data_IF_377615389750
#
_entry.id   IF_377615389750
#
_cell.length_a   1.000
_cell.length_b   1.000
_cell.length_c   1.000
_cell.angle_alpha   90.00
_cell.angle_beta   90.00
_cell.angle_gamma   90.00
#
_symmetry.space_group_name_H-M   'P 1'
#
loop_
_entity.id
_entity.type
_entity.pdbx_description
1 polymer ?
#
# COMPACT_ATOMS: atom_id res chain seq x y z
N UNK A 1 16.55 -34.36 33.74
CA UNK A 1 14.97 -35.07 33.18
C UNK A 1 14.60 -33.49 32.82
N UNK A 2 14.92 -33.10 31.37
CA UNK A 2 14.60 -31.95 30.77
C UNK A 2 13.49 -31.91 30.13
N UNK A 3 12.44 -30.93 30.34
CA UNK A 3 10.89 -30.61 30.30
C UNK A 3 10.99 -30.47 28.97
N UNK A 4 10.43 -31.31 27.83
CA UNK A 4 10.46 -30.75 26.61
C UNK A 4 8.97 -29.87 26.30
N UNK A 5 8.05 -29.70 27.71
CA UNK A 5 7.01 -29.00 27.15
C UNK A 5 7.55 -27.25 27.46
N UNK A 6 8.90 -26.55 28.24
CA UNK A 6 9.17 -25.59 27.95
C UNK A 6 9.65 -25.47 26.96
N UNK A 7 9.85 -26.38 26.02
CA UNK A 7 10.48 -25.65 24.67
C UNK A 7 9.40 -26.13 23.47
N UNK A 8 8.37 -26.03 23.90
CA UNK A 8 7.10 -25.62 22.94
C UNK A 8 6.76 -24.04 23.16
N UNK A 9 7.68 -23.16 23.75
CA UNK A 9 6.46 -21.77 24.16
C UNK A 9 7.31 -21.04 23.04
N UNK A 10 8.61 -21.18 22.80
CA UNK A 10 9.19 -20.43 22.10
C UNK A 10 8.90 -20.94 20.53
N UNK A 11 8.15 -22.03 19.99
CA UNK A 11 7.69 -22.31 19.04
C UNK A 11 6.39 -21.79 18.11
N UNK A 12 5.61 -21.22 19.34
CA UNK A 12 4.44 -20.66 18.92
C UNK A 12 4.71 -19.24 18.84
N UNK A 13 5.57 -18.61 19.42
CA UNK A 13 5.70 -17.26 19.27
C UNK A 13 6.75 -17.08 18.27
N UNK A 14 7.96 -18.18 17.58
CA UNK A 14 8.26 -18.14 16.59
C UNK A 14 7.31 -18.20 15.40
N UNK A 15 6.12 -18.96 15.60
CA UNK A 15 4.81 -18.69 14.63
C UNK A 15 4.54 -17.11 14.56
N UNK A 16 3.96 -17.18 15.40
CA UNK A 16 3.06 -15.62 15.50
C UNK A 16 4.17 -14.72 14.84
N UNK A 17 5.45 -14.46 15.56
CA UNK A 17 6.80 -13.65 14.74
C UNK A 17 6.48 -13.82 13.03
N UNK A 18 6.18 -15.16 12.73
CA UNK A 18 6.46 -15.78 11.62
C UNK A 18 5.42 -15.19 10.51
N UNK A 19 3.91 -15.45 11.38
CA UNK A 19 3.42 -14.88 10.67
C UNK A 19 2.85 -13.07 10.92
N UNK A 20 3.36 -12.15 11.25
CA UNK A 20 3.19 -11.08 11.74
C UNK A 20 4.52 -10.22 10.07
N UNK A 21 5.26 -11.43 10.42
CA UNK A 21 6.83 -10.68 9.54
C UNK A 21 5.87 -10.79 7.88
N UNK A 22 5.00 -12.07 7.82
CA UNK A 22 4.92 -12.26 6.36
C UNK A 22 3.40 -11.46 6.38
N UNK A 23 2.39 -10.81 7.28
CA UNK A 23 1.78 -9.76 6.87
C UNK A 23 2.33 -8.51 6.73
N UNK A 24 3.23 -7.89 7.57
CA UNK A 24 3.65 -6.74 7.48
C UNK A 24 4.75 -6.68 5.60
N UNK A 25 5.23 -7.70 5.56
CA UNK A 25 6.13 -7.64 4.10
C UNK A 25 4.99 -7.82 2.96
N UNK A 26 3.67 -8.65 3.38
CA UNK A 26 2.53 -8.05 2.28
C UNK A 26 2.11 -6.88 2.46
N UNK A 27 2.12 -6.64 3.51
CA UNK A 27 1.40 -5.19 2.99
C UNK A 27 2.35 -3.85 3.01
N UNK A 28 3.43 -4.46 3.15
CA UNK A 28 4.34 -3.00 2.18
C UNK A 28 4.45 -3.16 0.88
N UNK A 29 4.17 -4.22 0.27
CA UNK A 29 4.42 -4.50 -1.10
C UNK A 29 3.12 -4.23 -1.83
N UNK A 30 1.87 -4.56 -1.44
CA UNK A 30 0.86 -4.00 -2.14
C UNK A 30 0.47 -2.17 -1.73
N UNK A 31 1.12 -1.73 -0.91
CA UNK A 31 1.28 -0.58 -0.73
C UNK A 31 1.21 0.37 -2.20
N UNK A 32 0.49 1.22 -2.93
CA UNK A 32 0.75 1.78 -4.00
C UNK A 32 1.73 2.55 -4.46
N UNK A 33 2.52 1.81 -5.19
CA UNK A 33 3.95 3.12 -5.79
C UNK A 33 2.94 3.99 -6.83
N UNK A 34 3.02 5.12 -6.95
CA UNK A 34 2.02 5.89 -8.51
C UNK A 34 3.26 7.29 -8.37
N UNK A 35 3.83 7.10 -9.69
CA UNK A 35 4.35 8.38 -10.16
C UNK A 35 3.27 9.24 -10.65
N UNK A 36 3.89 10.78 -10.09
CA UNK A 36 2.73 12.34 -10.85
C UNK A 36 3.43 12.74 -11.49
N UNK A 37 2.56 13.19 -12.57
CA UNK A 37 3.17 14.18 -13.29
C UNK A 37 2.18 15.65 -13.41
N UNK A 38 2.61 16.24 -13.05
CA UNK A 38 1.35 17.51 -13.26
C UNK A 38 1.97 18.40 -14.89
N UNK A 39 0.78 19.32 -15.69
CA UNK A 39 0.97 20.76 -16.18
C UNK A 39 0.41 21.82 -15.86
N UNK A 40 0.90 22.84 -15.58
CA UNK A 40 0.08 23.83 -15.62
C UNK A 40 -0.63 24.27 -16.88
N UNK A 41 -2.03 23.77 -17.56
CA UNK A 41 -2.75 24.52 -18.29
C UNK A 41 -2.44 26.22 -18.87
N UNK A 42 -2.04 26.49 -20.17
CA UNK A 42 -1.66 28.10 -20.28
C UNK A 42 -0.89 28.40 -19.64
N UNK A 43 0.17 27.91 -19.02
CA UNK A 43 1.27 28.33 -17.41
C UNK A 43 1.89 29.81 -18.11
N UNK A 44 2.08 30.10 -19.57
CA UNK A 44 2.41 31.51 -20.10
C UNK A 44 1.47 32.45 -19.89
N UNK A 45 0.49 32.32 -19.48
CA UNK A 45 -0.70 33.93 -19.57
C UNK A 45 -1.35 33.40 -17.85
N UNK A 46 -0.32 33.00 -16.72
CA UNK A 46 -0.46 32.67 -15.48
C UNK A 46 -0.81 34.22 -14.61
N UNK A 47 -1.82 35.03 -14.12
CA UNK A 47 -1.90 36.03 -13.91
C UNK A 47 -2.65 35.58 -12.40
N UNK A 48 -1.96 36.74 -11.16
CA UNK A 48 -2.37 36.58 -9.72
C UNK A 48 -3.73 37.50 -9.58
N UNK A 49 -4.51 36.01 -9.26
CA UNK A 49 -5.91 36.23 -8.79
C UNK A 49 -6.69 35.57 -9.49
N UNK A 50 -6.61 34.89 -10.75
CA UNK A 50 -7.26 34.23 -11.54
C UNK A 50 -7.05 32.64 -11.19
N UNK A 51 -7.99 31.52 -11.75
CA UNK A 51 -8.41 30.32 -11.54
C UNK A 51 -6.92 29.83 -12.35
N UNK A 52 -6.15 29.11 -11.67
CA UNK A 52 -5.35 28.18 -12.93
C UNK A 52 -6.04 26.50 -13.21
N UNK A 53 -5.93 26.13 -14.41
CA UNK A 53 -6.24 24.58 -14.54
C UNK A 53 -4.95 23.47 -14.48
N UNK A 54 -4.75 22.95 -13.82
CA UNK A 54 -3.68 21.47 -13.70
C UNK A 54 -4.11 20.37 -14.11
N UNK A 55 -3.71 20.22 -14.97
CA UNK A 55 -3.48 18.65 -15.85
C UNK A 55 -2.70 17.36 -14.96
N UNK A 56 -3.19 16.57 -14.03
CA UNK A 56 -2.22 15.83 -13.37
C UNK A 56 -2.35 14.08 -14.37
N UNK A 57 -1.67 13.81 -14.61
CA UNK A 57 -1.12 11.80 -14.58
C UNK A 57 -0.78 10.94 -13.55
N UNK A 58 -1.56 10.05 -13.07
CA UNK A 58 -1.14 9.13 -12.10
C UNK A 58 -0.94 8.35 -13.17
N UNK A 59 0.39 7.17 -12.97
CA UNK A 59 0.81 6.21 -12.98
C UNK A 59 1.09 5.26 -12.23
N UNK A 60 0.57 4.14 -12.36
CA UNK A 60 1.25 3.30 -10.58
C UNK A 60 2.43 1.77 -11.56
N UNK A 61 3.49 1.92 -10.47
CA UNK A 61 4.35 0.93 -10.27
C UNK A 61 3.83 -0.40 -10.06
N UNK A 62 3.42 -1.37 -10.97
CA UNK A 62 3.29 -2.24 -10.60
C UNK A 62 4.07 -3.80 -10.46
N UNK A 63 5.73 -3.15 -10.84
CA UNK A 63 6.50 -4.31 -10.32
C UNK A 63 6.44 -5.60 -11.45
N UNK A 64 5.85 -5.22 -12.76
CA UNK A 64 5.28 -6.60 -13.32
C UNK A 64 4.00 -7.30 -13.36
N UNK A 65 3.00 -6.85 -11.90
CA UNK A 65 2.08 -7.36 -12.01
C UNK A 65 1.05 -7.01 -12.69
N UNK A 66 -0.26 -7.81 -12.96
CA UNK A 66 -1.19 -6.92 -13.81
C UNK A 66 -2.01 -5.74 -12.32
N UNK A 67 -3.07 -5.16 -13.12
CA UNK A 67 -4.18 -4.31 -12.04
C UNK A 67 -4.95 -5.65 -11.50
N UNK A 68 -5.47 -6.89 -12.13
CA UNK A 68 -6.44 -7.38 -11.54
C UNK A 68 -5.70 -8.27 -10.50
N UNK A 69 -4.63 -8.39 -10.28
CA UNK A 69 -3.37 -9.25 -9.10
C UNK A 69 -3.62 -8.05 -8.25
N UNK A 70 -3.63 -6.92 -8.33
CA UNK A 70 -4.18 -6.23 -7.04
C UNK A 70 -5.10 -6.35 -5.95
N UNK A 71 -4.64 -6.71 -5.12
CA UNK A 71 -5.59 -7.25 -3.80
C UNK A 71 -6.52 -6.55 -2.99
N UNK A 72 -7.14 -6.34 -2.08
CA UNK A 72 -7.49 -5.26 -1.14
C UNK A 72 -6.65 -4.88 -0.36
N UNK A 73 -6.77 -3.86 -0.37
CA UNK A 73 -6.16 -3.34 1.05
C UNK A 73 -5.95 -3.56 2.29
N UNK A 74 -4.51 -4.12 2.52
CA UNK A 74 -4.47 -4.68 4.10
C UNK A 74 -4.67 -4.07 4.65
N UNK A 75 -5.81 -4.01 5.35
CA UNK A 75 -5.75 -3.11 6.83
C UNK A 75 -6.25 -3.78 8.10
N UNK A 76 -4.86 -4.23 8.76
CA UNK A 76 -4.99 -4.94 10.15
C UNK A 76 -5.71 -4.66 11.01
N UNK A 77 -6.12 -3.33 11.04
CA UNK A 77 -6.92 -2.72 12.25
C UNK A 77 -8.71 -2.28 11.76
N UNK A 78 -8.73 -2.79 10.26
CA UNK A 78 -9.81 -2.58 9.96
C UNK A 78 -10.77 -3.91 9.47
N UNK A 79 -12.20 -3.92 9.93
CA UNK A 79 -13.01 -5.08 9.71
C UNK A 79 -13.78 -5.72 9.01
N UNK A 80 -13.77 -5.01 7.63
CA UNK A 80 -13.75 -5.11 6.46
C UNK A 80 -12.81 -5.49 5.35
N UNK A 81 -12.89 -6.09 3.95
CA UNK A 81 -12.21 -5.86 3.09
C UNK A 81 -12.37 -4.39 2.57
N UNK A 82 -11.58 -3.46 1.86
CA UNK A 82 -11.65 -2.17 1.33
C UNK A 82 -10.73 -2.32 -0.30
N UNK A 83 -11.27 -1.98 -0.63
CA UNK A 83 -10.65 -2.11 -2.46
C UNK A 83 -10.11 -0.53 -2.29
N UNK A 84 -8.43 -0.54 -3.36
CA UNK A 84 -7.85 1.07 -3.61
C UNK A 84 -8.74 1.50 -4.38
N UNK A 85 -9.50 1.64 -4.87
CA UNK A 85 -10.34 1.92 -5.74
C UNK A 85 -10.57 3.24 -5.39
N UNK A 86 -11.18 3.62 -3.82
CA UNK A 86 -11.55 4.53 -2.96
C UNK A 86 -10.72 6.31 -3.35
N UNK A 87 -10.41 6.52 -5.08
CA UNK A 87 -10.28 7.82 -4.79
C UNK A 87 -10.43 8.96 -3.79
N UNK A 88 -10.23 10.36 -3.88
CA UNK A 88 -11.17 11.32 -3.60
C UNK A 88 -12.52 11.73 -4.41
#
# INVERSE_FOLDING_TARGET
>A
MIDVISTNEWLSLALLAMEVSQMLIQGMWEYPNIDVMYEVLDGDTVRAGETVALLASLQRDLDGRLEEEVGPVHALRYSEAKEEDGGW
#
